data_IF_907974625621
#
_entry.id   IF_907974625621
#
_cell.length_a   1.000
_cell.length_b   1.000
_cell.length_c   1.000
_cell.angle_alpha   90.00
_cell.angle_beta   90.00
_cell.angle_gamma   90.00
#
_symmetry.space_group_name_H-M   'P 1'
#
loop_
_entity.id
_entity.type
_entity.pdbx_description
1 polymer ?
#
# COMPACT_ATOMS: atom_id res chain seq x y z
N UNK A 1 42.76 -3.16 44.44
CA UNK A 1 42.11 -4.40 43.23
C UNK A 1 40.90 -4.17 43.10
N UNK A 2 40.43 -3.39 42.24
CA UNK A 2 38.99 -3.32 42.14
C UNK A 2 38.33 -4.24 41.53
N UNK A 3 37.48 -5.28 42.41
CA UNK A 3 36.94 -5.88 41.35
C UNK A 3 35.26 -5.71 40.19
N UNK A 4 35.68 -6.07 39.36
CA UNK A 4 34.53 -5.54 37.82
C UNK A 4 33.11 -5.81 38.96
N UNK A 5 32.44 -4.34 38.34
CA UNK A 5 31.13 -4.04 37.87
C UNK A 5 31.10 -5.04 37.00
N UNK A 6 30.37 -6.38 36.96
CA UNK A 6 29.69 -7.21 35.73
C UNK A 6 28.35 -7.75 36.63
N UNK A 7 27.38 -7.24 36.29
CA UNK A 7 25.88 -7.24 36.39
C UNK A 7 25.03 -6.55 35.69
N UNK A 8 24.94 -6.77 34.79
CA UNK A 8 24.06 -6.39 33.47
C UNK A 8 22.74 -6.93 33.54
N UNK A 9 21.96 -7.07 35.01
CA UNK A 9 20.90 -8.18 34.97
C UNK A 9 19.83 -7.85 34.02
N UNK A 10 20.06 -8.09 33.13
CA UNK A 10 18.93 -8.69 31.82
C UNK A 10 17.75 -7.75 32.29
N UNK A 11 17.52 -6.73 31.82
CA UNK A 11 16.11 -5.56 30.91
C UNK A 11 15.99 -6.72 29.41
N UNK A 12 16.11 -7.98 29.87
CA UNK A 12 15.25 -8.54 28.11
C UNK A 12 13.87 -8.67 28.87
N UNK A 13 13.66 -7.43 28.88
CA UNK A 13 12.14 -7.24 28.16
C UNK A 13 11.53 -7.98 27.14
N UNK A 14 11.27 -9.08 27.51
CA UNK A 14 10.50 -10.06 26.59
C UNK A 14 10.03 -8.81 25.16
N UNK A 15 10.70 -8.62 24.33
CA UNK A 15 10.12 -7.95 23.22
C UNK A 15 9.17 -9.00 22.58
N UNK A 16 8.25 -9.20 22.71
CA UNK A 16 7.19 -10.16 22.18
C UNK A 16 7.62 -10.13 20.95
N UNK A 17 7.48 -11.01 19.90
CA UNK A 17 7.12 -9.72 18.70
C UNK A 17 5.64 -9.80 18.27
N UNK A 18 5.50 -8.23 18.71
CA UNK A 18 4.29 -8.03 18.43
C UNK A 18 3.84 -8.62 16.84
N UNK A 19 2.71 -9.74 17.06
CA UNK A 19 2.87 -10.13 15.46
C UNK A 19 1.28 -9.19 15.05
N UNK A 20 2.19 -7.81 14.79
CA UNK A 20 1.33 -6.97 13.93
C UNK A 20 1.09 -7.47 12.93
N UNK A 21 -0.23 -8.34 12.39
CA UNK A 21 -0.34 -8.35 10.91
C UNK A 21 -0.46 -7.09 10.41
N UNK A 22 0.56 -6.86 9.65
CA UNK A 22 0.33 -5.49 9.09
C UNK A 22 -0.59 -6.27 7.83
N UNK A 23 -1.71 -4.88 7.49
CA UNK A 23 -2.63 -5.22 6.85
C UNK A 23 -1.93 -4.94 5.19
N UNK A 24 -2.11 -6.26 4.38
CA UNK A 24 -1.10 -6.07 3.41
C UNK A 24 -1.77 -6.63 1.92
N UNK A 25 -1.67 -6.04 0.91
CA UNK A 25 -2.75 -6.09 -0.26
C UNK A 25 -1.62 -5.75 -1.16
N UNK A 26 -1.48 -6.71 -2.06
CA UNK A 26 -0.84 -7.30 -3.42
C UNK A 26 -1.25 -6.96 -4.49
N UNK A 27 -0.32 -5.59 -5.08
CA UNK A 27 -1.00 -4.89 -6.49
C UNK A 27 -0.15 -5.43 -7.37
N UNK A 28 -0.64 -5.54 -9.06
CA UNK A 28 -0.21 -5.75 -9.98
C UNK A 28 -0.66 -4.23 -10.95
N UNK A 29 0.17 -3.93 -11.73
CA UNK A 29 -0.09 -2.76 -12.28
C UNK A 29 0.39 -3.28 -13.96
N UNK A 30 -0.27 -3.13 -14.91
CA UNK A 30 -0.39 -3.58 -16.31
C UNK A 30 -0.03 -2.56 -17.00
N UNK A 31 0.81 -2.73 -18.44
CA UNK A 31 1.01 -1.83 -19.38
C UNK A 31 -0.28 -1.49 -20.37
N UNK A 32 -0.93 -2.32 -19.91
CA UNK A 32 -2.59 -1.56 -21.46
C UNK A 32 -3.43 -1.86 -20.18
N UNK A 33 -5.02 -2.14 -20.87
CA UNK A 33 -5.94 -1.54 -20.20
C UNK A 33 -7.08 -3.27 -20.16
N UNK A 34 -7.48 -3.40 -19.10
CA UNK A 34 -8.26 -4.84 -18.85
C UNK A 34 -7.19 -5.61 -18.38
N UNK A 35 -6.44 -5.53 -17.55
CA UNK A 35 -4.73 -6.45 -17.13
C UNK A 35 -4.45 -7.22 -18.44
N UNK A 36 -4.01 -6.46 -19.03
CA UNK A 36 -3.12 -7.03 -20.17
C UNK A 36 -1.91 -6.10 -20.68
N UNK A 37 -0.99 -6.71 -21.49
CA UNK A 37 0.61 -5.98 -21.34
C UNK A 37 1.20 -7.11 -20.12
N UNK A 38 2.44 -6.15 -20.17
CA UNK A 38 3.75 -6.83 -19.33
C UNK A 38 2.98 -6.06 -17.64
N UNK A 39 3.46 -6.73 -17.14
CA UNK A 39 3.49 -6.22 -15.22
C UNK A 39 4.71 -5.03 -15.17
N UNK A 40 4.05 -4.08 -15.29
CA UNK A 40 5.17 -2.80 -15.39
C UNK A 40 5.42 -2.57 -13.92
N UNK A 41 4.76 -2.73 -12.92
CA UNK A 41 5.02 -2.95 -11.29
C UNK A 41 4.18 -4.03 -10.45
N UNK A 42 4.73 -4.38 -9.14
CA UNK A 42 4.28 -5.40 -8.25
C UNK A 42 4.48 -4.95 -7.03
N UNK A 43 3.51 -4.78 -6.56
CA UNK A 43 3.89 -3.96 -4.81
C UNK A 43 2.95 -5.23 -4.06
N UNK A 44 3.67 -5.20 -2.36
CA UNK A 44 3.55 -5.37 -1.02
C UNK A 44 2.44 -4.40 -0.63
N UNK A 45 1.53 -3.86 -0.78
CA UNK A 45 0.75 -2.20 -0.30
C UNK A 45 0.29 -2.24 1.40
N UNK A 46 0.97 -1.90 2.25
CA UNK A 46 0.39 -1.04 3.59
C UNK A 46 -0.66 -0.61 3.33
N UNK A 47 -1.53 -0.38 4.42
CA UNK A 47 -2.58 0.72 4.38
C UNK A 47 -1.82 2.10 5.12
N UNK A 48 -2.36 3.05 4.38
CA UNK A 48 -1.60 4.36 4.61
C UNK A 48 -0.28 4.44 4.05
N UNK A 49 0.65 3.62 3.56
CA UNK A 49 1.81 4.16 2.55
C UNK A 49 1.31 4.65 1.37
N UNK A 50 2.28 5.47 1.14
CA UNK A 50 2.12 5.70 -0.38
C UNK A 50 3.77 4.87 -1.23
N UNK A 51 3.22 4.65 -2.87
CA UNK A 51 4.42 4.09 -3.32
C UNK A 51 4.38 4.70 -4.62
N UNK A 52 5.02 5.02 -5.49
CA UNK A 52 5.46 5.17 -6.50
C UNK A 52 5.59 4.27 -7.86
N UNK A 53 4.33 4.33 -9.18
CA UNK A 53 4.52 3.13 -10.11
C UNK A 53 5.01 3.84 -11.26
N UNK A 54 5.38 3.16 -12.01
CA UNK A 54 5.74 3.10 -13.22
C UNK A 54 4.12 3.83 -13.97
N UNK A 55 4.18 3.73 -15.20
CA UNK A 55 2.87 4.41 -15.55
C UNK A 55 2.43 3.02 -16.33
N UNK A 56 1.33 3.05 -15.51
CA UNK A 56 0.35 1.76 -16.00
C UNK A 56 -0.88 2.12 -16.99
N UNK A 57 -1.90 1.31 -16.92
CA UNK A 57 -2.84 1.44 -17.49
C UNK A 57 -4.54 0.69 -16.75
N UNK A 58 -3.89 -0.07 -15.99
CA UNK A 58 -4.70 -1.22 -15.29
C UNK A 58 -4.02 -1.93 -14.11
N UNK A 59 -5.10 -2.04 -12.91
CA UNK A 59 -3.99 -2.47 -11.77
C UNK A 59 -5.39 -4.20 -11.12
N UNK A 60 -4.68 -4.97 -10.65
CA UNK A 60 -5.28 -5.77 -10.19
C UNK A 60 -4.72 -6.08 -8.69
N UNK A 61 -5.75 -6.33 -7.76
CA UNK A 61 -4.79 -6.72 -6.65
C UNK A 61 -5.78 -8.24 -6.26
N UNK A 62 -4.50 -8.87 -5.10
CA UNK A 62 -4.83 -10.19 -4.80
C UNK A 62 -5.06 -9.78 -3.03
N UNK A 63 -5.85 -10.82 -3.07
CA UNK A 63 -5.61 -11.06 -1.38
C UNK A 63 -5.70 -10.51 -0.19
N UNK A 64 -6.28 -9.13 -0.49
CA UNK A 64 -6.50 -8.63 0.74
C UNK A 64 -6.48 -8.66 1.97
N UNK A 65 -5.77 -8.90 2.85
CA UNK A 65 -6.31 -9.07 4.26
C UNK A 65 -6.97 -8.64 4.70
N UNK A 66 -7.22 -7.46 4.28
CA UNK A 66 -8.31 -6.75 4.77
C UNK A 66 -9.25 -5.52 3.71
N UNK A 67 -10.38 -5.85 3.82
CA UNK A 67 -11.12 -5.29 2.51
C UNK A 67 -12.12 -4.38 2.33
N UNK A 68 -11.84 -3.41 3.84
CA UNK A 68 -12.07 -2.04 3.96
C UNK A 68 -11.26 -0.95 3.23
N UNK A 69 -12.21 -0.17 2.64
CA UNK A 69 -11.09 1.28 2.44
C UNK A 69 -11.10 1.62 1.14
N UNK A 70 -10.34 2.78 0.22
CA UNK A 70 -10.15 3.11 -1.12
C UNK A 70 -8.65 2.92 -1.32
N UNK A 71 -8.62 2.81 -2.45
CA UNK A 71 -7.87 3.23 -3.13
C UNK A 71 -7.21 4.81 -3.90
N UNK A 72 -6.38 5.36 -3.24
CA UNK A 72 -6.06 6.53 -4.16
C UNK A 72 -5.33 6.15 -4.93
N UNK A 73 -5.13 7.12 -6.19
CA UNK A 73 -4.59 6.65 -7.23
C UNK A 73 -3.94 8.47 -7.59
N UNK A 74 -2.69 8.45 -7.76
CA UNK A 74 -2.32 10.35 -7.91
C UNK A 74 -1.80 10.33 -9.31
N UNK A 75 -2.45 11.52 -9.86
CA UNK A 75 -1.23 11.62 -11.17
C UNK A 75 0.16 12.23 -11.07
N UNK A 76 0.93 12.23 -10.06
CA UNK A 76 2.17 12.50 -9.38
C UNK A 76 2.55 11.70 -8.74
N UNK A 77 4.15 11.84 -8.60
CA UNK A 77 4.55 11.35 -7.08
C UNK A 77 4.56 11.35 -6.14
N UNK A 78 4.71 10.29 -5.14
CA UNK A 78 4.62 10.63 -3.54
C UNK A 78 2.96 10.99 -3.28
N UNK A 79 2.19 10.64 -3.94
CA UNK A 79 0.53 10.73 -3.65
C UNK A 79 0.43 11.82 -3.51
N UNK A 80 1.02 13.13 -4.49
CA UNK A 80 0.35 14.94 -5.00
C UNK A 80 -0.35 14.63 -5.79
N UNK A 81 -0.47 15.99 -6.10
CA UNK A 81 -1.03 16.38 -7.32
C UNK A 81 -2.70 16.09 -7.24
N UNK A 82 -3.33 15.65 -8.72
CA UNK A 82 -4.87 15.44 -8.21
C UNK A 82 -5.19 13.69 -8.17
N UNK A 83 -6.08 13.11 -6.85
CA UNK A 83 -5.71 11.87 -6.73
C UNK A 83 -7.73 11.53 -7.04
N UNK A 84 -7.51 10.44 -7.52
CA UNK A 84 -9.19 9.60 -7.67
C UNK A 84 -8.77 8.50 -6.60
N UNK A 85 -9.63 8.81 -5.66
CA UNK A 85 -10.29 7.16 -4.74
C UNK A 85 -11.01 6.33 -5.92
N UNK A 86 -11.04 5.25 -5.60
CA UNK A 86 -11.80 4.19 -5.95
C UNK A 86 -12.34 3.07 -4.40
N UNK A 87 -13.18 3.14 -4.11
CA UNK A 87 -14.08 2.02 -2.97
C UNK A 87 -14.43 1.38 -3.44
N UNK A 88 -14.59 0.59 -4.84
CA UNK A 88 -15.43 -0.79 -5.58
C UNK A 88 -13.75 -1.75 -5.25
N UNK A 89 -12.54 -0.75 -5.51
CA UNK A 89 -11.57 -1.69 -5.96
C UNK A 89 -11.18 -2.63 -4.83
N UNK A 90 -11.44 -2.23 -3.80
CA UNK A 90 -11.43 -3.35 -3.04
C UNK A 90 -11.76 -4.50 -2.34
N UNK A 91 -13.33 -4.05 -3.47
CA UNK A 91 -14.22 -5.62 -3.47
C UNK A 91 -13.93 -6.22 -4.52
N UNK A 92 -13.93 -5.60 -5.48
CA UNK A 92 -13.76 -6.29 -6.91
C UNK A 92 -12.73 -6.64 -7.27
N UNK A 93 -11.31 -6.06 -6.89
CA UNK A 93 -9.68 -6.49 -7.39
C UNK A 93 -9.39 -6.02 -8.54
N UNK A 94 -10.33 -5.51 -8.98
CA UNK A 94 -9.56 -5.19 -10.72
C UNK A 94 -10.39 -3.46 -10.82
N UNK A 95 -9.29 -2.34 -11.62
CA UNK A 95 -9.20 -1.43 -12.03
C UNK A 95 -8.81 -1.16 -13.20
N UNK A 96 -9.57 -0.34 -14.17
CA UNK A 96 -9.11 0.14 -15.32
C UNK A 96 -8.71 1.48 -14.95
N UNK A 97 -7.76 2.40 -15.26
CA UNK A 97 -6.95 3.58 -14.38
C UNK A 97 -7.71 4.54 -15.72
N UNK A 98 -7.49 4.26 -16.97
CA UNK A 98 -7.86 5.15 -18.13
C UNK A 98 -9.59 5.26 -18.42
N UNK A 99 -10.47 5.15 -18.06
CA UNK A 99 -11.81 4.89 -17.22
C UNK A 99 -12.27 5.69 -16.71
N UNK A 100 -11.47 5.50 -15.40
CA UNK A 100 -12.04 6.33 -14.13
C UNK A 100 -10.40 7.82 -13.77
N UNK A 101 -9.61 7.93 -14.68
CA UNK A 101 -8.48 8.90 -14.19
C UNK A 101 -7.94 9.85 -15.46
N UNK A 102 -8.56 8.73 -16.68
CA UNK A 102 -8.19 9.63 -18.09
C UNK A 102 -6.93 9.92 -18.25
N UNK A 103 -5.90 9.53 -17.39
CA UNK A 103 -4.23 9.93 -17.41
C UNK A 103 -3.48 8.82 -16.92
N UNK A 104 -2.41 8.79 -16.99
CA UNK A 104 -1.36 7.53 -16.27
C UNK A 104 -1.29 8.03 -14.71
N UNK A 105 -0.72 6.71 -13.98
CA UNK A 105 -0.77 7.12 -12.57
C UNK A 105 0.22 6.70 -12.67
N UNK A 106 0.48 8.01 -11.45
CA UNK A 106 2.63 8.08 -10.71
C UNK A 106 2.59 7.54 -9.53
N UNK A 107 1.83 7.40 -8.42
CA UNK A 107 1.68 6.95 -7.34
C UNK A 107 0.61 6.26 -6.93
N UNK A 108 0.11 5.61 -5.67
CA UNK A 108 -1.03 4.55 -4.96
C UNK A 108 -0.45 5.00 -3.78
N UNK A 109 -1.82 4.65 -3.03
CA UNK A 109 -2.07 5.06 -1.80
C UNK A 109 -3.64 3.96 -1.27
N UNK A 110 -3.12 2.86 0.03
CA UNK A 110 -4.58 2.13 0.20
C UNK A 110 -4.92 3.14 1.34
N UNK A 111 -6.12 3.58 1.60
CA UNK A 111 -6.48 4.26 2.49
C UNK A 111 -7.64 3.25 3.56
N UNK A 112 -8.12 3.30 4.81
CA UNK A 112 -9.17 3.28 5.57
C UNK A 112 -10.34 3.91 5.41
N UNK A 113 -11.33 3.33 5.55
CA UNK A 113 -12.51 4.01 5.55
C UNK A 113 -13.24 4.06 6.86
N UNK A 114 -13.42 5.94 7.33
CA UNK A 114 -13.58 5.93 8.97
C UNK A 114 -12.76 6.27 9.84
N UNK A 115 -11.86 6.98 9.49
CA UNK A 115 -11.27 7.79 10.59
C UNK A 115 -9.88 8.59 10.10
N UNK A 116 -10.37 9.74 9.21
CA UNK A 116 -9.05 10.77 9.43
C UNK A 116 -8.72 11.10 10.75
N UNK A 117 -7.70 9.96 11.28
CA UNK A 117 -7.03 10.35 12.31
C UNK A 117 -5.56 10.88 12.31
N UNK A 118 -5.39 11.93 11.98
CA UNK A 118 -4.07 12.44 12.28
C UNK A 118 -3.19 12.54 11.17
N UNK A 119 -2.95 12.38 10.00
CA UNK A 119 -1.52 12.49 9.59
C UNK A 119 -0.70 13.07 10.07
#
# INVERSE_FOLDING_TARGET
>A
MVKSTLALLAAIVAMFPVNAKFQTLHAKIFSGYRFSGAVVDELQMVKHQCYNVRPGRSAQYLNPTDRSGALLMCTEKDCCGVCTANTDFIRTGLWDFYLDVGTSVLSMKWVAFGQAANE
#
